data_IF_096142811026
#
_entry.id   IF_096142811026
#
_cell.length_a   1.000
_cell.length_b   1.000
_cell.length_c   1.000
_cell.angle_alpha   90.00
_cell.angle_beta   90.00
_cell.angle_gamma   90.00
#
_symmetry.space_group_name_H-M   'P 1'
#
loop_
_entity.id
_entity.type
_entity.pdbx_description
1 polymer ?
#
# COMPACT_ATOMS: atom_id res chain seq x y z
N UNK A 1 41.92 30.27 -5.84
CA UNK A 1 42.37 28.66 -6.56
C UNK A 1 42.28 28.21 -4.66
N UNK A 2 40.57 28.34 -4.43
CA UNK A 2 40.41 26.78 -3.90
C UNK A 2 38.74 26.88 -3.53
N UNK A 3 38.28 25.46 -3.63
CA UNK A 3 36.95 24.95 -3.76
C UNK A 3 35.86 25.42 -2.63
N UNK A 4 34.39 25.12 -2.80
CA UNK A 4 33.26 24.75 -2.19
C UNK A 4 33.58 23.76 -1.55
N UNK A 5 32.59 23.80 -0.53
CA UNK A 5 32.03 22.85 0.00
C UNK A 5 30.53 23.10 1.13
N UNK A 6 29.46 23.16 -0.15
CA UNK A 6 28.38 23.01 0.96
C UNK A 6 27.74 21.96 1.21
N UNK A 7 27.43 21.12 2.35
CA UNK A 7 26.99 20.44 2.61
C UNK A 7 25.82 20.06 2.13
N UNK A 8 25.59 18.83 0.88
CA UNK A 8 24.40 18.20 0.31
C UNK A 8 23.99 17.11 2.39
N UNK A 9 22.45 17.83 2.38
CA UNK A 9 21.72 17.15 3.39
C UNK A 9 21.43 15.48 3.13
N UNK A 10 21.21 14.61 3.92
CA UNK A 10 21.36 13.26 3.62
C UNK A 10 20.00 13.12 3.49
N UNK A 11 19.84 12.26 2.45
CA UNK A 11 18.49 11.15 1.47
C UNK A 11 17.54 10.75 2.55
N UNK A 12 15.99 11.48 2.48
CA UNK A 12 14.92 10.88 2.93
C UNK A 12 15.03 9.24 3.09
N UNK A 13 15.51 8.92 4.58
CA UNK A 13 14.87 7.44 4.80
C UNK A 13 14.15 6.77 4.12
N UNK A 14 14.22 5.29 3.80
CA UNK A 14 13.30 5.11 3.42
C UNK A 14 12.54 4.57 4.55
N UNK A 15 10.79 4.66 4.56
CA UNK A 15 10.55 4.44 6.20
C UNK A 15 10.36 2.78 6.59
N UNK A 16 10.74 2.63 7.97
CA UNK A 16 10.39 1.55 8.37
C UNK A 16 9.17 0.15 8.42
N UNK A 17 8.84 0.61 7.86
CA UNK A 17 7.23 -0.11 8.00
C UNK A 17 7.60 -1.52 6.59
N UNK A 18 7.98 -0.80 5.69
CA UNK A 18 8.26 -1.63 4.45
C UNK A 18 9.24 -2.99 5.00
N UNK A 19 9.95 -2.75 5.95
CA UNK A 19 11.05 -4.10 6.25
C UNK A 19 10.14 -4.94 7.39
N UNK A 20 8.56 -4.33 8.41
CA UNK A 20 7.87 -4.84 8.93
C UNK A 20 6.84 -5.85 7.85
N UNK A 21 6.74 -5.34 6.68
CA UNK A 21 6.27 -6.18 5.86
C UNK A 21 6.87 -7.66 5.17
N UNK A 22 7.87 -7.48 4.94
CA UNK A 22 8.92 -8.36 4.03
C UNK A 22 9.37 -9.86 5.49
N UNK A 23 8.97 -9.15 6.86
CA UNK A 23 9.12 -10.06 7.58
C UNK A 23 8.21 -10.67 8.91
N UNK A 24 7.29 -11.61 8.57
CA UNK A 24 6.23 -11.46 9.23
C UNK A 24 7.01 -12.57 10.35
N UNK A 25 7.93 -13.22 10.75
CA UNK A 25 8.45 -13.98 11.51
C UNK A 25 9.49 -13.28 12.88
N UNK A 26 9.37 -12.60 13.50
CA UNK A 26 10.26 -12.22 14.20
C UNK A 26 9.87 -13.45 15.67
N UNK A 27 10.46 -14.15 15.85
CA UNK A 27 9.46 -15.39 17.30
C UNK A 27 10.66 -16.90 17.04
N UNK A 28 11.45 -16.69 17.64
CA UNK A 28 12.05 -17.97 18.06
C UNK A 28 12.86 -19.23 16.80
N UNK A 29 13.78 -18.73 16.36
CA UNK A 29 14.55 -19.99 16.04
C UNK A 29 15.86 -20.43 17.36
N UNK A 30 15.07 -21.34 17.65
CA UNK A 30 16.06 -22.38 18.72
C UNK A 30 14.91 -23.78 18.88
N UNK A 31 15.02 -24.66 18.17
CA UNK A 31 15.76 -26.45 18.27
C UNK A 31 15.32 -26.80 17.56
N UNK A 32 16.62 -27.92 17.31
CA UNK A 32 16.77 -28.96 16.80
C UNK A 32 16.02 -30.38 17.16
N UNK A 33 15.71 -31.51 16.69
CA UNK A 33 15.05 -32.29 16.08
C UNK A 33 13.80 -32.87 16.83
N UNK A 34 12.68 -32.91 16.45
CA UNK A 34 11.43 -33.62 17.29
C UNK A 34 11.11 -34.52 16.51
N UNK A 35 10.84 -35.78 16.66
CA UNK A 35 9.87 -37.37 15.96
C UNK A 35 8.56 -36.66 15.44
N UNK A 36 8.28 -37.50 13.89
CA UNK A 36 7.55 -37.47 13.31
C UNK A 36 6.68 -38.19 13.91
N UNK A 37 5.66 -37.08 15.16
CA UNK A 37 4.56 -37.42 15.50
C UNK A 37 3.25 -36.79 14.95
N UNK A 38 2.10 -37.34 14.45
CA UNK A 38 0.80 -37.05 14.00
C UNK A 38 0.77 -35.44 14.05
N UNK A 39 1.39 -35.13 12.44
CA UNK A 39 0.97 -33.76 12.11
C UNK A 39 -0.14 -33.12 11.57
N UNK A 40 -0.63 -33.66 13.46
CA UNK A 40 -2.09 -32.44 12.43
C UNK A 40 -1.89 -31.26 12.53
N UNK A 41 -1.84 -30.76 10.84
CA UNK A 41 -2.19 -29.73 10.77
C UNK A 41 -3.15 -28.98 11.14
N UNK A 42 -3.61 -27.69 11.66
CA UNK A 42 -4.66 -26.76 12.12
C UNK A 42 -4.67 -26.45 10.84
N UNK A 43 -5.17 -26.81 9.86
CA UNK A 43 -5.54 -25.74 8.39
C UNK A 43 -6.78 -24.92 8.94
N UNK A 44 -6.07 -23.43 8.92
CA UNK A 44 -7.03 -22.45 9.21
C UNK A 44 -8.44 -22.67 7.62
N UNK A 45 -9.42 -22.63 7.91
CA UNK A 45 -10.61 -22.99 7.09
C UNK A 45 -10.93 -21.29 6.70
N UNK A 46 -11.10 -20.94 5.07
CA UNK A 46 -11.42 -19.27 4.73
C UNK A 46 -12.99 -18.98 5.55
N UNK A 47 -12.75 -17.94 6.23
CA UNK A 47 -13.93 -17.10 6.57
C UNK A 47 -14.45 -16.30 5.51
N UNK A 48 -16.03 -15.71 5.97
CA UNK A 48 -16.29 -14.52 5.29
C UNK A 48 -15.25 -13.37 5.23
N UNK A 49 -15.51 -12.40 4.52
CA UNK A 49 -14.41 -10.90 4.67
C UNK A 49 -15.48 -10.14 5.26
N UNK A 50 -14.75 -9.74 6.27
CA UNK A 50 -15.52 -8.55 6.69
C UNK A 50 -14.13 -7.05 7.16
N UNK A 51 -14.86 -5.79 7.26
CA UNK A 51 -14.16 -4.91 7.81
C UNK A 51 -13.14 -5.00 9.02
N UNK A 52 -13.72 -5.76 9.97
CA UNK A 52 -13.14 -6.25 11.25
C UNK A 52 -11.90 -6.96 11.29
N UNK A 53 -12.02 -7.85 10.35
CA UNK A 53 -10.92 -8.93 9.69
C UNK A 53 -9.79 -8.22 9.60
N UNK A 54 -10.05 -6.66 8.45
CA UNK A 54 -8.97 -6.24 7.94
C UNK A 54 -8.59 -4.84 8.62
N UNK A 55 -9.42 -4.70 9.62
CA UNK A 55 -9.36 -3.65 10.75
C UNK A 55 -8.06 -4.67 12.31
N UNK A 56 -8.45 -6.13 12.10
CA UNK A 56 -7.81 -7.26 12.75
C UNK A 56 -6.18 -7.17 12.86
N UNK A 57 -6.31 -7.29 11.05
CA UNK A 57 -4.73 -7.79 10.58
C UNK A 57 -3.94 -5.87 11.00
N UNK A 58 -4.26 -4.92 10.64
CA UNK A 58 -3.63 -4.29 10.64
C UNK A 58 -3.49 -3.86 12.19
N UNK A 59 -4.48 -3.62 12.94
CA UNK A 59 -3.88 -3.84 14.38
C UNK A 59 -2.68 -4.26 14.50
N UNK A 60 -2.61 -5.93 14.44
CA UNK A 60 -1.48 -6.73 14.61
C UNK A 60 -0.12 -6.11 14.43
N UNK A 61 -0.27 -5.51 12.81
CA UNK A 61 0.87 -4.95 12.39
C UNK A 61 1.29 -3.39 13.17
N UNK A 62 0.44 -3.10 14.11
CA UNK A 62 1.06 -1.70 14.96
C UNK A 62 0.58 -0.47 13.66
N UNK A 63 -0.05 -0.76 12.50
CA UNK A 63 -0.45 0.27 11.66
C UNK A 63 -1.73 1.01 12.13
N UNK A 64 -1.79 2.13 11.92
CA UNK A 64 -2.19 3.74 12.49
C UNK A 64 -3.62 3.85 11.77
N UNK A 65 -5.14 3.60 11.54
CA UNK A 65 -5.87 3.37 10.51
C UNK A 65 -7.38 3.70 11.60
N UNK A 66 -8.71 4.75 10.78
CA UNK A 66 -9.74 4.94 11.59
C UNK A 66 -10.53 4.17 10.50
N UNK A 67 -11.96 3.88 11.39
CA UNK A 67 -13.14 3.81 10.77
C UNK A 67 -13.74 5.33 10.07
N UNK A 68 -14.23 5.05 8.71
CA UNK A 68 -14.32 6.35 8.53
C UNK A 68 -16.30 6.09 8.65
N UNK A 69 -17.52 7.44 8.33
CA UNK A 69 -18.28 7.51 8.17
C UNK A 69 -19.21 6.04 7.47
N UNK A 70 -18.85 5.79 6.58
CA UNK A 70 -19.45 4.59 5.91
C UNK A 70 -19.46 3.03 6.14
N UNK A 71 -18.28 3.11 7.78
CA UNK A 71 -17.74 2.12 7.92
C UNK A 71 -16.39 1.38 6.91
N UNK A 72 -15.54 2.27 5.96
CA UNK A 72 -14.82 1.76 5.74
C UNK A 72 -13.23 1.99 6.41
N UNK A 73 -12.02 1.02 6.47
CA UNK A 73 -11.23 0.81 6.97
C UNK A 73 -10.19 2.17 5.92
N UNK A 74 -9.51 3.17 6.74
CA UNK A 74 -8.50 4.14 5.97
C UNK A 74 -7.76 4.64 6.67
N UNK A 75 -6.98 4.93 6.41
CA UNK A 75 -5.49 5.29 6.73
C UNK A 75 -4.12 6.04 5.79
N UNK A 76 -3.15 6.38 6.28
CA UNK A 76 -2.26 7.16 5.70
C UNK A 76 -0.86 6.13 5.58
N UNK A 77 -0.17 5.95 4.23
CA UNK A 77 1.11 5.24 4.57
C UNK A 77 1.85 6.30 3.09
N UNK A 78 3.20 6.24 3.87
CA UNK A 78 3.97 7.28 2.85
C UNK A 78 3.79 8.72 2.30
N UNK A 79 2.39 8.84 3.39
CA UNK A 79 1.97 10.04 2.85
C UNK A 79 0.78 9.97 1.76
N UNK A 80 0.42 9.28 1.18
CA UNK A 80 -0.85 8.57 0.45
C UNK A 80 -1.50 8.07 1.29
N UNK A 81 -2.85 8.57 0.68
CA UNK A 81 -4.14 7.65 1.49
C UNK A 81 -5.07 6.84 1.37
N UNK A 82 -4.95 5.62 1.64
CA UNK A 82 -5.53 4.68 1.56
C UNK A 82 -6.90 4.11 2.40
N UNK A 83 -7.49 3.62 1.32
CA UNK A 83 -9.15 2.76 1.92
C UNK A 83 -9.10 0.88 1.39
N UNK A 84 -9.86 0.47 2.42
CA UNK A 84 -9.98 -1.22 2.39
C UNK A 84 -11.44 -0.91 2.13
N UNK A 85 -11.95 -0.89 1.03
CA UNK A 85 -13.02 -1.48 0.64
C UNK A 85 -13.82 -2.34 0.37
N UNK A 86 -14.89 -2.79 0.85
CA UNK A 86 -15.69 -3.89 0.76
C UNK A 86 -16.71 -3.48 -0.27
N UNK A 87 -17.04 -4.48 -1.22
CA UNK A 87 -17.68 -4.07 -2.61
C UNK A 87 -18.08 -5.27 -3.08
N UNK A 88 -18.75 -5.66 -3.98
CA UNK A 88 -19.63 -6.38 -3.98
C UNK A 88 -21.46 -6.39 -3.74
N UNK A 89 -22.13 -7.52 -4.15
CA UNK A 89 -23.62 -7.35 -3.83
C UNK A 89 -23.37 -8.02 -2.00
N UNK A 90 -22.52 -8.73 -1.85
CA UNK A 90 -22.27 -9.44 -0.71
C UNK A 90 -21.64 -9.04 0.40
N UNK A 91 -20.48 -7.71 -0.11
CA UNK A 91 -19.77 -7.60 0.51
C UNK A 91 -18.46 -8.06 0.76
N UNK A 92 -17.76 -8.69 -0.40
CA UNK A 92 -17.35 -10.11 -0.81
C UNK A 92 -15.79 -9.48 -1.72
N UNK A 93 -15.80 -8.53 -1.76
CA UNK A 93 -14.68 -7.89 -3.01
C UNK A 93 -14.01 -7.08 -2.02
N UNK A 94 -12.56 -7.49 -1.69
CA UNK A 94 -11.55 -6.55 -0.91
C UNK A 94 -10.83 -5.75 -1.98
N UNK A 95 -11.27 -4.22 -1.77
CA UNK A 95 -10.03 -3.42 -2.55
C UNK A 95 -9.29 -2.50 -1.51
N UNK A 96 -7.78 -3.02 -2.18
CA UNK A 96 -7.24 -1.76 -1.03
C UNK A 96 -6.81 -0.52 -2.44
N UNK A 97 -7.63 0.57 -2.16
CA UNK A 97 -7.42 1.73 -2.98
C UNK A 97 -6.40 2.60 -2.25
N UNK A 98 -5.32 2.85 -2.72
CA UNK A 98 -4.36 4.23 -2.90
C UNK A 98 -5.22 5.41 -3.27
N UNK A 99 -4.27 6.66 -2.98
CA UNK A 99 -4.87 7.96 -3.67
C UNK A 99 -3.13 8.40 -3.48
N UNK A 100 -2.93 8.78 -4.39
CA UNK A 100 -1.36 9.66 -4.21
C UNK A 100 -1.69 11.00 -3.56
N UNK A 101 -0.34 11.04 -2.92
CA UNK A 101 -0.60 12.77 -2.12
C UNK A 101 -0.31 13.93 -3.08
N UNK A 102 0.55 13.73 -4.08
CA UNK A 102 0.93 13.88 -4.78
C UNK A 102 0.38 15.05 -5.79
N UNK A 103 0.31 15.81 -6.13
CA UNK A 103 -0.54 16.25 -7.43
C UNK A 103 0.00 16.21 -9.23
N UNK A 104 -0.48 16.03 -10.00
CA UNK A 104 -0.22 16.25 -11.43
C UNK A 104 -0.35 17.19 -11.69
N UNK A 105 0.82 18.37 -11.80
CA UNK A 105 1.51 19.60 -12.69
C UNK A 105 1.45 19.11 -14.07
N UNK A 106 0.88 20.61 -15.20
CA UNK A 106 0.71 20.17 -16.23
C UNK A 106 2.17 19.86 -17.05
N UNK A 107 3.49 20.41 -16.25
CA UNK A 107 4.61 20.10 -17.03
C UNK A 107 5.11 18.50 -16.80
N UNK A 108 4.76 18.14 -15.37
CA UNK A 108 5.02 16.53 -15.43
C UNK A 108 3.96 15.65 -16.03
N UNK A 109 2.89 16.25 -16.37
CA UNK A 109 2.00 15.22 -16.68
C UNK A 109 1.74 14.30 -17.80
N UNK A 110 2.61 14.42 -19.01
CA UNK A 110 3.02 13.53 -20.04
C UNK A 110 4.01 12.37 -19.28
N UNK A 111 4.41 12.60 -18.76
CA UNK A 111 6.07 11.29 -18.43
C UNK A 111 5.12 10.87 -17.12
N UNK A 112 4.29 11.18 -16.50
CA UNK A 112 3.82 10.26 -15.37
C UNK A 112 2.30 10.04 -15.47
N UNK A 113 2.07 10.29 -17.00
CA UNK A 113 0.78 9.37 -17.59
C UNK A 113 1.32 8.15 -18.36
N UNK A 114 2.17 8.72 -18.74
CA UNK A 114 3.24 7.89 -19.53
C UNK A 114 3.56 6.43 -18.73
N UNK A 115 4.19 6.58 -17.74
CA UNK A 115 4.70 6.34 -16.41
C UNK A 115 3.56 5.07 -16.07
N UNK A 116 2.32 5.85 -15.71
CA UNK A 116 1.33 5.05 -15.28
C UNK A 116 0.67 3.74 -16.49
N UNK A 117 0.79 4.00 -17.62
CA UNK A 117 0.11 3.22 -18.82
C UNK A 117 1.56 1.77 -19.14
N UNK A 118 2.82 2.20 -19.01
CA UNK A 118 4.13 1.55 -18.42
C UNK A 118 4.02 0.73 -17.61
N UNK A 119 3.53 1.11 -16.21
CA UNK A 119 2.67 0.28 -14.80
C UNK A 119 2.54 -0.51 -15.24
N UNK A 120 0.73 -0.41 -15.78
CA UNK A 120 -0.36 -1.28 -16.20
C UNK A 120 0.19 -2.34 -17.02
N UNK A 121 1.21 -1.87 -17.79
CA UNK A 121 1.59 -3.06 -18.89
C UNK A 121 2.50 -4.51 -18.65
N UNK A 122 3.38 -3.50 -17.62
CA UNK A 122 4.28 -4.46 -17.29
C UNK A 122 4.02 -5.05 -15.68
N UNK A 123 3.15 -4.59 -14.96
CA UNK A 123 2.93 -5.54 -13.46
C UNK A 123 1.53 -5.75 -13.21
N UNK A 124 1.36 -7.29 -13.00
CA UNK A 124 -0.38 -7.25 -12.67
C UNK A 124 -0.62 -6.52 -11.31
N UNK A 125 0.09 -6.00 -10.38
CA UNK A 125 -0.36 -5.11 -9.46
C UNK A 125 0.48 -4.05 -9.48
N UNK A 126 -0.53 -2.96 -8.21
CA UNK A 126 -1.59 -2.58 -8.68
C UNK A 126 -1.70 -2.40 -10.11
N UNK A 127 -3.13 -2.38 -10.28
CA UNK A 127 -3.93 -1.20 -11.41
C UNK A 127 -4.07 0.09 -11.35
N UNK A 128 -3.12 1.33 -12.48
CA UNK A 128 -3.21 2.76 -11.56
C UNK A 128 -4.37 3.44 -12.86
N UNK A 129 -4.47 4.49 -12.47
CA UNK A 129 -5.54 5.41 -13.30
C UNK A 129 -5.48 6.84 -12.55
N UNK A 130 -5.47 7.71 -13.44
CA UNK A 130 -5.62 9.09 -13.35
C UNK A 130 -7.08 9.31 -13.22
N UNK A 131 -7.30 9.89 -12.06
CA UNK A 131 -9.11 10.76 -11.73
C UNK A 131 -8.62 12.32 -11.58
N UNK A 132 -10.12 13.03 -12.04
CA UNK A 132 -10.02 14.19 -12.03
C UNK A 132 -10.29 14.65 -10.56
N UNK A 133 -10.14 15.65 -9.91
CA UNK A 133 -10.51 16.19 -8.72
C UNK A 133 -10.38 17.46 -8.52
N UNK A 134 -11.32 18.19 -7.39
CA UNK A 134 -11.62 19.36 -7.13
C UNK A 134 -10.04 20.25 -7.55
N UNK A 135 -9.06 20.29 -7.05
CA UNK A 135 -7.89 20.56 -7.07
C UNK A 135 -6.80 20.40 -8.38
N UNK A 136 -6.81 19.17 -9.52
CA UNK A 136 -6.61 18.95 -10.34
C UNK A 136 -6.68 17.71 -10.76
N UNK A 137 -5.58 17.06 -11.27
CA UNK A 137 -5.68 15.32 -11.82
C UNK A 137 -4.88 14.65 -10.55
N UNK A 138 -5.46 13.31 -10.19
CA UNK A 138 -4.65 12.64 -8.82
C UNK A 138 -4.68 11.36 -9.75
N UNK A 139 -3.29 10.47 -9.28
CA UNK A 139 -3.27 9.37 -9.26
C UNK A 139 -3.91 8.53 -8.03
N UNK A 140 -4.48 7.23 -8.61
CA UNK A 140 -4.77 6.19 -7.90
C UNK A 140 -4.43 4.84 -8.14
N UNK A 141 -4.20 3.75 -7.10
CA UNK A 141 -4.09 2.21 -7.31
C UNK A 141 -4.97 1.78 -6.71
N UNK A 142 -5.17 0.21 -7.52
CA UNK A 142 -6.14 -0.26 -6.83
C UNK A 142 -5.78 -2.30 -7.02
N UNK A 143 -5.48 -2.55 -5.79
CA UNK A 143 -5.63 -3.81 -6.33
C UNK A 143 -6.92 -4.59 -5.65
N UNK A 144 -7.49 -5.15 -6.05
CA UNK A 144 -9.10 -6.02 -5.81
C UNK A 144 -9.27 -7.81 -6.36
N UNK A 145 -9.40 -8.18 -4.84
CA UNK A 145 -9.32 -9.46 -5.12
C UNK A 145 -11.09 -9.88 -4.63
N UNK A 146 -11.59 -11.19 -4.98
CA UNK A 146 -13.06 -11.70 -5.01
C UNK A 146 -12.87 -12.47 -3.57
N UNK A 147 -13.29 -12.76 -2.51
CA UNK A 147 -13.72 -13.73 -1.45
C UNK A 147 -15.06 -14.24 -1.66
N UNK A 148 -15.70 -13.89 -2.44
CA UNK A 148 -17.12 -14.92 -2.45
C UNK A 148 -16.96 -15.88 -1.51
N UNK A 149 -16.24 -16.91 -1.58
CA UNK A 149 -15.67 -18.33 -0.79
C UNK A 149 -14.97 -17.94 0.88
N UNK A 150 -15.03 -17.01 0.90
CA UNK A 150 -14.06 -16.48 2.15
C UNK A 150 -12.39 -16.40 1.87
N UNK A 151 -12.15 -16.09 2.79
CA UNK A 151 -10.11 -16.05 3.00
C UNK A 151 -10.07 -16.40 4.25
N UNK A 152 -8.71 -17.21 4.39
CA UNK A 152 -7.73 -17.22 5.54
C UNK A 152 -7.40 -15.94 6.07
N UNK A 153 -6.91 -15.48 6.72
CA UNK A 153 -6.20 -14.28 7.76
C UNK A 153 -4.34 -14.44 6.93
N UNK A 154 -4.18 -15.59 6.82
CA UNK A 154 -2.94 -15.35 5.74
C UNK A 154 -3.18 -14.77 4.26
N UNK A 155 -4.00 -15.15 3.67
CA UNK A 155 -4.65 -14.28 2.30
C UNK A 155 -5.17 -13.07 2.55
N UNK A 156 -5.65 -13.07 3.71
CA UNK A 156 -6.10 -11.79 3.84
C UNK A 156 -5.01 -10.92 3.77
N UNK A 157 -3.90 -11.26 5.05
CA UNK A 157 -2.95 -10.18 5.31
C UNK A 157 -1.90 -10.52 3.57
N UNK A 158 -1.85 -11.69 3.06
CA UNK A 158 -1.23 -11.54 2.02
C UNK A 158 -1.61 -10.28 0.96
N UNK A 159 -2.60 -9.79 0.80
CA UNK A 159 -4.01 -9.40 -0.30
C UNK A 159 -3.57 -7.60 0.38
N UNK A 160 -3.33 -7.64 1.36
CA UNK A 160 -3.20 -6.36 2.39
C UNK A 160 -1.82 -5.70 2.11
N UNK A 161 -0.73 -6.81 2.46
CA UNK A 161 0.61 -6.59 2.02
C UNK A 161 0.63 -6.10 0.33
N UNK A 162 0.10 -6.79 -0.59
CA UNK A 162 0.49 -6.57 -1.84
C UNK A 162 -0.20 -5.11 -2.11
N UNK A 163 -1.52 -4.82 -1.79
CA UNK A 163 -2.21 -3.69 -1.87
C UNK A 163 -0.94 -2.55 -1.44
N UNK A 164 -0.86 -2.55 -0.44
CA UNK A 164 0.05 -1.29 -0.08
C UNK A 164 1.54 -1.10 -0.44
N UNK A 165 2.48 -2.10 -0.61
CA UNK A 165 3.19 -2.28 -1.21
C UNK A 165 3.71 -1.75 -2.37
N UNK A 166 2.91 -2.62 -3.57
CA UNK A 166 3.03 -2.41 -5.00
C UNK A 166 2.32 -0.43 -4.98
N UNK A 167 1.27 -0.18 -4.32
CA UNK A 167 0.61 1.29 -4.70
C UNK A 167 1.86 1.92 -4.51
N UNK A 168 2.72 1.60 -2.79
CA UNK A 168 3.73 2.80 -2.43
C UNK A 168 4.50 3.07 -3.34
N UNK A 169 5.05 1.17 -3.75
CA UNK A 169 6.20 1.36 -5.22
C UNK A 169 5.93 2.27 -6.42
N UNK A 170 4.68 2.19 -6.81
CA UNK A 170 3.84 2.68 -8.00
C UNK A 170 4.55 4.58 -7.46
N UNK A 171 3.87 5.15 -6.60
CA UNK A 171 3.73 6.26 -6.17
C UNK A 171 5.08 6.84 -5.15
N UNK A 172 5.96 5.93 -5.25
CA UNK A 172 7.29 6.92 -4.72
C UNK A 172 7.92 6.32 -6.56
N UNK A 173 7.79 5.82 -7.20
CA UNK A 173 8.15 5.84 -8.98
C UNK A 173 7.73 6.82 -9.30
N UNK A 174 6.69 7.47 -9.63
CA UNK A 174 5.37 8.48 -10.51
C UNK A 174 5.83 10.13 -9.22
N UNK A 175 6.66 10.08 -7.82
CA UNK A 175 6.81 10.86 -7.06
C UNK A 175 8.37 11.39 -7.83
N UNK A 176 8.97 10.38 -8.13
CA UNK A 176 10.95 10.78 -8.80
C UNK A 176 10.77 11.59 -10.25
N UNK A 177 9.49 11.31 -10.64
CA UNK A 177 9.34 12.62 -12.57
C UNK A 177 8.75 13.44 -11.67
N UNK A 178 8.18 14.10 -10.86
CA UNK A 178 7.71 15.14 -10.37
C UNK A 178 8.57 16.32 -9.58
N UNK A 179 8.70 17.20 -9.61
CA UNK A 179 9.70 18.06 -8.79
C UNK A 179 8.92 18.33 -7.96
N UNK A 180 9.57 18.80 -6.83
CA UNK A 180 9.01 19.25 -5.50
C UNK A 180 8.39 20.32 -5.29
N UNK A 181 7.38 20.53 -4.97
CA UNK A 181 6.70 21.80 -5.51
C UNK A 181 7.23 22.72 -4.34
N UNK A 182 7.78 24.01 -5.25
CA UNK A 182 8.32 25.21 -4.49
C UNK A 182 7.12 25.73 -3.64
N UNK A 183 6.78 25.90 -2.25
CA UNK A 183 6.03 26.91 -1.52
C UNK A 183 6.37 27.76 -1.72
N UNK A 184 5.30 29.05 -2.42
CA UNK A 184 5.59 30.42 -2.70
C UNK A 184 5.35 31.03 -2.06
N UNK A 185 5.31 30.51 -0.28
CA UNK A 185 5.16 30.99 1.03
C UNK A 185 6.35 32.19 1.37
N UNK A 186 6.88 32.44 0.69
CA UNK A 186 8.08 33.10 0.97
C UNK A 186 8.64 34.35 0.28
N UNK A 187 7.71 34.91 -0.13
CA UNK A 187 7.05 36.46 -0.51
C UNK A 187 6.28 37.50 0.20
#
# INVERSE_FOLDING_TARGET
MRPDNHRLSPRRTASGWFARLFNPRTGDEQSAAHDRADDNVDIELPRPLTTQRIADDLSRRGYKFRIDHDGDVTGTWDGNRFWFLLLGEHDEILQIRGRWAGNLSASSRLGVLQATNDWNRERIWPKVYARPEAHGLTLYSEVSVDFEHGATDDQLAQTVSCGLVTAAQFFASVAALTPPEISDDAR
#
